data_IF_629708693131
#
_entry.id   IF_629708693131
#
_cell.length_a   1.000
_cell.length_b   1.000
_cell.length_c   1.000
_cell.angle_alpha   90.00
_cell.angle_beta   90.00
_cell.angle_gamma   90.00
#
_symmetry.space_group_name_H-M   'P 1'
#
loop_
_entity.id
_entity.type
_entity.pdbx_description
1 polymer ?
#
# COMPACT_ATOMS: atom_id res chain seq x y z
N UNK A 1 -23.15 0.87 -13.93
CA UNK A 1 -22.13 1.03 -12.95
C UNK A 1 -21.16 2.07 -13.59
N UNK A 2 -21.27 3.13 -12.78
CA UNK A 2 -19.52 3.80 -13.72
C UNK A 2 -19.10 4.39 -12.41
N UNK A 3 -17.74 5.02 -12.71
CA UNK A 3 -16.79 5.50 -11.54
C UNK A 3 -16.69 7.16 -11.51
N UNK A 4 -16.65 7.71 -10.30
CA UNK A 4 -17.08 8.95 -10.52
C UNK A 4 -15.22 9.04 -9.85
N UNK A 5 -15.21 10.24 -9.81
CA UNK A 5 -13.44 11.18 -9.11
C UNK A 5 -13.65 12.05 -8.86
N UNK A 6 -14.33 12.22 -6.96
CA UNK A 6 -14.49 13.46 -6.55
C UNK A 6 -13.43 14.03 -5.42
N UNK A 7 -12.88 14.92 -5.14
CA UNK A 7 -12.19 14.93 -4.02
C UNK A 7 -11.29 14.35 -4.20
N UNK A 8 -10.45 13.74 -4.87
CA UNK A 8 -9.20 12.69 -4.89
C UNK A 8 -9.94 11.13 -4.01
N UNK A 9 -11.00 11.07 -4.12
CA UNK A 9 -11.97 10.07 -3.85
C UNK A 9 -12.42 9.05 -4.77
N UNK A 10 -12.70 8.02 -5.18
CA UNK A 10 -12.97 6.97 -6.07
C UNK A 10 -14.66 6.46 -5.48
N UNK A 11 -15.48 7.21 -6.63
CA UNK A 11 -16.69 6.54 -6.18
C UNK A 11 -17.76 6.03 -7.26
N UNK A 12 -17.93 4.66 -6.63
CA UNK A 12 -18.90 3.52 -7.75
C UNK A 12 -20.02 4.60 -7.54
N UNK A 13 -20.46 4.88 -8.93
CA UNK A 13 -22.08 5.24 -9.18
C UNK A 13 -22.84 4.14 -9.34
N UNK A 14 -24.05 4.04 -8.92
CA UNK A 14 -24.86 2.63 -9.17
C UNK A 14 -26.44 3.29 -9.48
N UNK A 15 -27.42 3.70 -10.65
CA UNK A 15 -28.38 3.73 -10.45
C UNK A 15 -29.28 2.52 -10.46
N UNK A 16 -29.90 2.83 -9.52
CA UNK A 16 -31.22 1.47 -9.07
C UNK A 16 -32.87 1.76 -9.55
N UNK A 17 -33.22 1.03 -10.16
CA UNK A 17 -34.25 1.24 -10.54
C UNK A 17 -35.45 0.07 -9.81
N UNK A 18 -36.48 0.63 -8.90
CA UNK A 18 -37.32 0.04 -8.68
C UNK A 18 -38.41 -0.34 -9.85
N UNK A 19 -38.32 -2.17 -9.85
CA UNK A 19 -39.32 -2.65 -10.75
C UNK A 19 -40.55 -2.57 -10.58
N UNK A 20 -41.26 -2.07 -9.38
CA UNK A 20 -42.46 -2.07 -9.09
C UNK A 20 -42.91 -0.57 -8.87
N UNK A 21 -42.34 0.65 -8.78
CA UNK A 21 -42.69 1.59 -8.81
C UNK A 21 -42.11 2.67 -9.93
N UNK A 22 -41.29 1.91 -10.59
CA UNK A 22 -40.86 2.80 -12.05
C UNK A 22 -39.46 4.14 -11.28
N UNK A 23 -39.49 4.40 -9.93
CA UNK A 23 -38.82 5.21 -9.47
C UNK A 23 -37.00 4.55 -9.22
N UNK A 24 -36.65 5.70 -9.68
CA UNK A 24 -34.85 5.72 -9.86
C UNK A 24 -34.38 6.58 -8.73
N UNK A 25 -33.16 5.27 -8.17
CA UNK A 25 -32.31 6.34 -7.04
C UNK A 25 -30.78 6.44 -7.95
N UNK A 26 -30.34 7.43 -7.21
CA UNK A 26 -28.43 7.02 -7.51
C UNK A 26 -28.18 6.63 -6.12
N UNK A 27 -27.22 5.72 -6.07
CA UNK A 27 -26.75 5.01 -5.07
C UNK A 27 -24.74 5.18 -5.29
N UNK A 28 -24.18 5.79 -4.41
CA UNK A 28 -23.26 6.34 -4.30
C UNK A 28 -22.47 5.92 -3.47
N UNK A 29 -21.25 4.69 -3.62
CA UNK A 29 -19.96 4.21 -2.73
C UNK A 29 -18.73 4.54 -2.65
N UNK A 30 -18.60 4.85 -1.64
CA UNK A 30 -17.12 5.54 -1.51
C UNK A 30 -15.97 3.93 -1.68
N UNK A 31 -15.02 4.70 -2.42
CA UNK A 31 -14.20 3.63 -2.72
C UNK A 31 -12.81 3.88 -2.18
N UNK A 32 -12.30 4.78 -1.66
CA UNK A 32 -11.54 5.30 -0.59
C UNK A 32 -10.75 6.00 -1.44
N UNK A 33 -9.60 6.72 -1.26
CA UNK A 33 -8.77 6.87 -1.96
C UNK A 33 -8.13 7.12 -3.34
N UNK A 34 -7.94 7.92 -4.29
CA UNK A 34 -7.80 7.80 -5.61
C UNK A 34 -6.13 7.12 -6.16
N UNK A 35 -4.85 7.40 -5.14
CA UNK A 35 -4.14 6.65 -5.06
C UNK A 35 -4.05 5.28 -4.16
N UNK A 36 -3.51 4.50 -4.33
CA UNK A 36 -2.47 3.55 -3.31
C UNK A 36 -1.52 3.31 -3.67
N UNK A 37 -0.33 2.27 -2.44
CA UNK A 37 0.33 2.07 -2.83
C UNK A 37 0.68 0.55 -3.30
N UNK A 38 1.16 -0.13 -4.30
CA UNK A 38 1.13 -1.33 -4.37
C UNK A 38 2.88 -1.46 -3.65
N UNK A 39 2.70 -2.48 -2.43
CA UNK A 39 4.13 -2.93 -1.72
C UNK A 39 4.37 -4.26 -2.40
N UNK A 40 5.29 -4.42 -2.67
CA UNK A 40 6.66 -5.87 -2.74
C UNK A 40 8.23 -5.72 -2.05
N UNK A 41 7.79 -6.84 -2.16
CA UNK A 41 9.90 -7.33 -1.70
C UNK A 41 10.41 -7.75 -2.52
N UNK A 42 11.80 -8.02 -2.60
CA UNK A 42 12.56 -8.97 -3.76
C UNK A 42 12.46 -10.35 -3.42
N UNK A 43 11.96 -10.91 -1.32
CA UNK A 43 12.52 -11.58 -1.28
C UNK A 43 11.26 -12.07 -0.53
N UNK A 44 10.53 -13.48 -0.96
CA UNK A 44 9.37 -14.03 -0.52
C UNK A 44 9.55 -14.39 1.08
N UNK A 45 10.65 -14.86 1.52
CA UNK A 45 11.48 -15.27 2.84
C UNK A 45 12.78 -14.72 2.93
N UNK A 46 12.99 -13.89 4.44
CA UNK A 46 14.23 -13.45 4.40
C UNK A 46 14.85 -14.07 5.50
N UNK A 47 15.78 -14.65 5.43
CA UNK A 47 16.79 -14.62 6.47
C UNK A 47 16.94 -14.07 8.07
N UNK A 48 16.47 -14.42 9.06
CA UNK A 48 16.78 -13.53 10.42
C UNK A 48 17.77 -13.94 10.74
N UNK A 49 19.35 -13.94 9.97
CA UNK A 49 20.57 -13.73 10.33
C UNK A 49 21.45 -12.24 10.44
N UNK A 50 20.50 -11.02 10.52
CA UNK A 50 20.77 -9.77 10.72
C UNK A 50 21.75 -9.31 9.77
N UNK A 51 22.00 -10.11 8.57
CA UNK A 51 22.81 -9.72 7.08
C UNK A 51 22.17 -9.66 6.25
N UNK A 52 20.91 -11.07 5.95
CA UNK A 52 20.84 -10.51 4.86
C UNK A 52 19.57 -9.42 4.44
N UNK A 53 19.90 -8.49 3.44
CA UNK A 53 19.15 -7.24 3.02
C UNK A 53 17.61 -7.64 2.49
N UNK A 54 16.59 -7.63 2.50
CA UNK A 54 15.22 -7.61 1.88
C UNK A 54 15.30 -5.76 1.61
N UNK A 55 14.73 -5.82 0.26
CA UNK A 55 14.52 -4.54 -0.39
C UNK A 55 12.74 -4.66 -0.42
N UNK A 56 12.23 -3.49 0.78
CA UNK A 56 10.58 -3.13 0.46
C UNK A 56 10.76 -1.89 -0.77
N UNK A 57 9.74 -1.84 -1.54
CA UNK A 57 9.84 -1.14 -2.93
C UNK A 57 7.91 -0.85 -2.49
N UNK A 58 7.45 0.58 -3.16
CA UNK A 58 6.78 1.26 -3.04
C UNK A 58 6.16 1.71 -3.76
N UNK A 59 5.17 1.07 -4.80
CA UNK A 59 4.50 2.33 -6.10
C UNK A 59 3.55 2.48 -5.86
N UNK A 60 3.59 3.88 -6.31
CA UNK A 60 2.60 5.07 -6.20
C UNK A 60 1.52 4.18 -7.29
N UNK A 61 0.23 4.28 -7.15
CA UNK A 61 -0.71 3.82 -7.88
C UNK A 61 -2.21 5.06 -8.35
N UNK A 62 -2.71 5.04 -9.35
CA UNK A 62 -3.88 5.56 -9.68
C UNK A 62 -4.81 4.46 -9.96
N UNK A 63 -6.04 4.31 -9.21
CA UNK A 63 -7.28 3.34 -9.64
C UNK A 63 -7.21 2.99 -10.72
N UNK A 64 -7.54 3.96 -11.66
CA UNK A 64 -7.86 3.77 -13.17
C UNK A 64 -6.90 4.05 -14.14
N UNK A 65 -5.40 4.50 -13.97
CA UNK A 65 -4.54 4.49 -14.79
C UNK A 65 -3.14 3.86 -14.26
N UNK A 66 -3.23 3.12 -13.38
CA UNK A 66 -1.82 2.07 -12.56
C UNK A 66 -0.83 3.31 -12.17
N UNK A 67 0.52 2.95 -12.40
CA UNK A 67 1.52 3.85 -11.78
C UNK A 67 1.50 4.89 -12.20
N UNK A 68 1.46 5.96 -11.02
CA UNK A 68 1.53 7.67 -11.14
C UNK A 68 2.94 7.69 -11.08
N UNK A 69 3.82 7.81 -12.88
CA UNK A 69 5.38 7.80 -12.23
C UNK A 69 5.38 9.66 -12.36
N UNK A 70 4.54 10.74 -12.19
CA UNK A 70 4.34 11.68 -12.23
C UNK A 70 4.24 12.44 -10.36
N UNK A 71 4.24 11.28 -9.74
CA UNK A 71 4.18 11.36 -8.34
C UNK A 71 5.18 12.09 -7.38
N UNK A 72 5.80 13.18 -7.00
CA UNK A 72 7.10 14.16 -6.30
C UNK A 72 6.26 14.20 -4.93
N UNK A 73 6.07 13.15 -4.56
CA UNK A 73 5.76 13.42 -2.70
C UNK A 73 6.88 12.58 -1.91
N UNK A 74 6.61 12.20 -0.61
CA UNK A 74 7.48 11.49 0.21
C UNK A 74 6.36 10.02 0.37
N UNK A 75 7.03 8.92 0.27
CA UNK A 75 6.71 7.75 1.03
C UNK A 75 7.42 7.64 2.25
N UNK A 76 5.99 7.79 3.48
CA UNK A 76 6.71 6.92 4.99
C UNK A 76 6.32 5.74 4.82
N UNK A 77 7.33 4.84 5.26
CA UNK A 77 7.19 3.27 5.76
C UNK A 77 7.13 3.14 6.90
N UNK A 78 6.42 1.85 7.84
CA UNK A 78 6.24 1.80 9.03
C UNK A 78 6.41 0.59 9.29
N UNK A 79 7.57 -0.16 9.65
CA UNK A 79 7.40 -1.76 9.98
C UNK A 79 7.59 -2.03 11.31
N UNK A 80 6.44 -2.76 11.66
CA UNK A 80 5.88 -3.41 12.47
C UNK A 80 5.48 -4.62 12.84
N UNK A 81 5.71 -5.17 13.96
CA UNK A 81 4.78 -6.74 14.66
C UNK A 81 3.56 -6.56 14.20
N UNK A 82 3.17 -7.96 15.07
CA UNK A 82 1.70 -8.02 14.60
C UNK A 82 0.86 -7.71 15.53
N UNK A 83 1.34 -6.95 16.76
CA UNK A 83 0.58 -6.20 17.53
C UNK A 83 1.05 -4.70 17.24
N UNK A 84 1.60 -4.10 16.27
CA UNK A 84 1.69 -2.74 15.78
C UNK A 84 1.98 -2.00 16.43
N UNK A 85 3.77 -2.53 17.00
CA UNK A 85 4.95 -1.72 17.56
C UNK A 85 5.51 -1.21 16.39
N UNK A 86 6.08 0.10 16.14
CA UNK A 86 6.74 0.14 14.89
C UNK A 86 7.87 0.11 15.45
N UNK A 87 9.00 -0.72 14.94
CA UNK A 87 10.34 -0.37 14.87
C UNK A 87 11.30 0.29 14.02
N UNK A 88 10.69 0.33 13.65
CA UNK A 88 11.67 1.52 12.07
C UNK A 88 10.47 2.18 11.25
N UNK A 89 11.00 3.86 11.00
CA UNK A 89 10.03 4.32 10.37
C UNK A 89 10.82 5.61 9.51
N UNK A 90 11.12 4.74 8.12
CA UNK A 90 11.57 5.91 6.93
C UNK A 90 10.77 6.49 6.04
N UNK A 91 10.92 7.56 5.66
CA UNK A 91 10.64 8.36 4.88
C UNK A 91 11.68 8.80 3.36
N UNK A 92 11.05 8.67 2.58
CA UNK A 92 11.82 8.41 1.42
C UNK A 92 11.26 9.39 0.43
N UNK A 93 11.72 10.53 -0.22
CA UNK A 93 11.28 11.25 -1.68
C UNK A 93 11.14 9.94 -2.78
N UNK A 94 10.16 9.94 -3.53
CA UNK A 94 9.77 9.22 -4.13
C UNK A 94 10.07 9.48 -5.94
N UNK A 95 10.78 8.64 -6.53
CA UNK A 95 11.34 8.82 -7.85
C UNK A 95 10.79 7.84 -9.00
N UNK A 96 10.15 8.86 -9.83
CA UNK A 96 8.96 8.37 -10.77
C UNK A 96 7.83 7.22 -10.23
N UNK A 97 7.41 7.95 -9.16
CA UNK A 97 6.54 7.42 -8.33
C UNK A 97 6.67 5.75 -7.73
N UNK A 98 7.42 5.73 -7.46
CA UNK A 98 8.34 4.38 -6.51
C UNK A 98 9.36 5.43 -5.34
N UNK A 99 9.72 4.14 -4.17
CA UNK A 99 10.42 4.36 -3.17
C UNK A 99 10.52 3.13 -2.80
N UNK A 100 11.80 3.11 -1.92
CA UNK A 100 12.32 1.77 -1.42
C UNK A 100 13.00 1.46 -0.40
N UNK A 101 13.10 1.35 0.50
CA UNK A 101 13.70 0.62 1.35
C UNK A 101 14.54 -0.49 2.04
N UNK A 102 15.49 -0.96 2.60
CA UNK A 102 16.43 -1.73 2.79
C UNK A 102 15.87 -2.37 4.34
N UNK A 103 15.62 -3.68 4.63
CA UNK A 103 15.65 -3.80 5.85
C UNK A 103 16.35 -5.44 6.40
N UNK A 104 16.53 -5.52 7.37
CA UNK A 104 17.74 -6.58 8.00
C UNK A 104 16.46 -6.81 9.46
N UNK A 105 16.83 -8.42 9.48
CA UNK A 105 16.02 -8.40 10.92
C UNK A 105 17.12 -9.82 11.38
N UNK A 106 17.40 -10.13 13.03
CA UNK A 106 17.76 -11.47 13.58
C UNK A 106 16.73 -11.92 14.13
N UNK A 107 15.19 -11.34 13.87
CA UNK A 107 14.46 -12.22 14.79
C UNK A 107 13.65 -12.88 13.91
N UNK A 108 13.07 -13.89 13.41
CA UNK A 108 12.38 -14.79 12.86
C UNK A 108 10.71 -14.63 13.37
N UNK A 109 9.99 -14.65 12.20
CA UNK A 109 8.33 -14.26 12.36
C UNK A 109 7.97 -13.01 11.26
N UNK A 110 6.91 -13.01 11.52
CA UNK A 110 6.05 -12.21 10.83
C UNK A 110 5.54 -10.90 11.24
N UNK A 111 6.23 -10.17 9.80
CA UNK A 111 5.80 -8.38 10.12
C UNK A 111 5.49 -7.58 9.33
N UNK A 112 4.67 -6.55 9.33
CA UNK A 112 3.71 -5.54 8.79
C UNK A 112 4.70 -4.64 8.24
N UNK A 113 4.68 -4.47 6.91
CA UNK A 113 4.73 -2.88 6.51
C UNK A 113 3.83 -2.30 6.12
N UNK A 114 3.69 -1.00 6.70
CA UNK A 114 2.42 -0.02 6.03
C UNK A 114 3.00 0.93 5.57
N UNK A 115 2.73 1.50 4.78
CA UNK A 115 3.27 2.86 3.42
C UNK A 115 2.42 3.49 3.47
N UNK A 116 2.80 4.92 3.62
CA UNK A 116 1.58 5.98 2.92
C UNK A 116 2.37 7.38 2.75
N UNK A 117 1.55 8.01 1.42
CA UNK A 117 1.72 8.77 0.38
C UNK A 117 2.06 9.92 1.29
N UNK A 118 3.14 11.39 1.36
CA UNK A 118 2.78 12.41 2.36
C UNK A 118 1.05 12.85 1.90
N UNK A 119 0.71 13.36 3.40
CA UNK A 119 -1.01 13.75 3.47
C UNK A 119 -1.94 12.86 3.55
N UNK A 120 -1.72 11.68 3.43
CA UNK A 120 -2.51 10.12 3.50
C UNK A 120 -3.20 9.87 2.50
N UNK A 121 -2.81 10.70 1.02
CA UNK A 121 -3.64 10.70 -0.42
C UNK A 121 -3.74 8.95 -0.93
N UNK A 122 -2.85 7.99 -0.16
CA UNK A 122 -2.64 6.41 -0.79
C UNK A 122 -1.61 5.99 0.02
N UNK A 123 -2.12 4.53 0.74
CA UNK A 123 -1.57 3.96 1.44
C UNK A 123 -1.46 2.46 0.97
N UNK A 124 -0.56 1.43 1.53
CA UNK A 124 -0.54 0.15 1.14
C UNK A 124 0.12 -0.71 2.81
N UNK A 125 0.02 -2.02 2.57
CA UNK A 125 0.10 -2.50 3.43
C UNK A 125 0.76 -4.01 3.12
N UNK A 126 1.60 -4.38 3.70
CA UNK A 126 2.12 -6.21 3.29
C UNK A 126 2.48 -6.59 4.48
N UNK A 127 2.73 -8.09 4.35
CA UNK A 127 3.44 -8.67 5.34
C UNK A 127 5.08 -9.51 4.92
N UNK A 128 5.23 -9.36 5.59
CA UNK A 128 6.98 -10.01 5.54
C UNK A 128 7.43 -11.03 6.72
N UNK A 129 7.69 -11.91 6.03
CA UNK A 129 8.17 -13.07 6.70
C UNK A 129 10.07 -13.33 7.03
N UNK A 130 10.27 -13.16 8.08
CA UNK A 130 11.73 -13.58 8.32
C UNK A 130 11.22 -14.91 8.62
N UNK A 131 13.01 -15.91 8.50
CA UNK A 131 12.32 -17.38 8.34
C UNK A 131 13.95 -17.75 9.07
N UNK A 132 13.63 -18.85 9.56
CA UNK A 132 15.32 -19.21 10.08
C UNK A 132 16.44 -19.27 8.95
N UNK A 133 17.46 -19.02 9.45
CA UNK A 133 18.70 -18.69 8.30
C UNK A 133 18.77 -20.09 8.22
N UNK A 134 19.61 -20.85 6.61
CA UNK A 134 19.87 -21.96 6.51
C UNK A 134 20.81 -22.15 6.70
N UNK A 135 21.30 -23.40 7.37
CA UNK A 135 22.23 -23.25 8.09
C UNK A 135 23.35 -23.56 6.54
N UNK A 136 24.57 -22.88 6.92
CA UNK A 136 25.34 -23.07 5.57
C UNK A 136 26.35 -24.46 5.42
#
# INVERSE_FOLDING_TARGET
>A
MSIEIIDNTVWEVSVITNNNTGNTIEQRINRGPILYLKLYTNLEKIPADDKTKATICAEVHHYVNGLKKDFNGNITFSFLDLEGEEYIRETIPASGGRASFDVTSAVKGSFIVEACTDGSIGSGRMEVIFVEPEEA
#
